data_IF_250358263733
#
_entry.id   IF_250358263733
#
_cell.length_a   1.000
_cell.length_b   1.000
_cell.length_c   1.000
_cell.angle_alpha   90.00
_cell.angle_beta   90.00
_cell.angle_gamma   90.00
#
_symmetry.space_group_name_H-M   'P 1'
#
loop_
_entity.id
_entity.type
_entity.pdbx_description
1 polymer ?
#
# COMPACT_ATOMS: atom_id res chain seq x y z
N UNK A 1 -13.79 18.21 -10.76
CA UNK A 1 -14.68 17.51 -11.77
C UNK A 1 -15.94 16.73 -10.99
N UNK A 2 -16.84 16.58 -11.29
CA UNK A 2 -18.16 15.88 -11.09
C UNK A 2 -17.83 14.82 -10.70
N UNK A 3 -17.23 14.20 -9.55
CA UNK A 3 -17.00 12.85 -9.31
C UNK A 3 -18.31 12.50 -8.52
N UNK A 4 -18.94 11.01 -8.99
CA UNK A 4 -20.23 9.96 -8.36
C UNK A 4 -19.91 10.21 -7.37
N UNK A 5 -20.94 10.26 -5.77
CA UNK A 5 -20.92 10.00 -4.62
C UNK A 5 -20.79 9.03 -4.01
N UNK A 6 -19.64 8.64 -3.07
CA UNK A 6 -19.34 7.05 -2.26
C UNK A 6 -20.28 6.46 -2.59
N UNK A 7 -21.49 6.87 -2.50
CA UNK A 7 -22.56 5.55 -2.24
C UNK A 7 -23.38 4.96 -3.94
N UNK A 8 -22.94 6.52 -4.48
CA UNK A 8 -23.00 5.75 -6.10
C UNK A 8 -22.09 4.70 -7.12
N UNK A 9 -21.61 5.34 -6.62
CA UNK A 9 -19.90 4.14 -6.77
C UNK A 9 -20.20 2.41 -6.48
N UNK A 10 -20.71 2.51 -5.26
CA UNK A 10 -20.73 1.43 -4.55
C UNK A 10 -21.89 0.78 -5.05
N UNK A 11 -23.27 1.45 -4.99
CA UNK A 11 -24.15 1.11 -5.84
C UNK A 11 -23.75 0.47 -7.74
N UNK A 12 -22.46 1.33 -8.60
CA UNK A 12 -22.27 0.84 -9.76
C UNK A 12 -21.32 -0.52 -9.48
N UNK A 13 -20.51 -1.19 -8.78
CA UNK A 13 -19.74 -1.95 -7.86
C UNK A 13 -20.85 -2.96 -7.80
N UNK A 14 -21.70 -3.12 -7.28
CA UNK A 14 -22.54 -3.90 -6.72
C UNK A 14 -23.67 -4.60 -7.79
N UNK A 15 -24.00 -3.49 -8.84
CA UNK A 15 -24.71 -3.99 -10.13
C UNK A 15 -23.87 -4.85 -11.14
N UNK A 16 -22.77 -4.42 -10.93
CA UNK A 16 -21.90 -4.78 -11.96
C UNK A 16 -20.56 -6.09 -11.52
N UNK A 17 -21.23 -6.81 -10.97
CA UNK A 17 -19.77 -7.65 -10.17
C UNK A 17 -19.20 -8.18 -11.43
N UNK A 18 -18.97 -8.41 -12.53
CA UNK A 18 -18.05 -9.24 -13.43
C UNK A 18 -17.10 -7.96 -13.63
N UNK A 19 -17.78 -6.88 -14.21
CA UNK A 19 -17.35 -6.21 -14.89
C UNK A 19 -16.18 -5.20 -13.99
N UNK A 20 -16.70 -5.40 -12.00
CA UNK A 20 -16.20 -4.86 -11.09
C UNK A 20 -14.75 -5.65 -10.92
N UNK A 21 -14.93 -7.16 -11.31
CA UNK A 21 -13.54 -8.50 -10.75
C UNK A 21 -13.09 -8.12 -11.80
N UNK A 22 -13.02 -8.59 -13.44
CA UNK A 22 -12.10 -7.66 -14.23
C UNK A 22 -11.37 -6.56 -14.64
N UNK A 23 -12.06 -4.60 -14.12
CA UNK A 23 -11.45 -4.14 -13.63
C UNK A 23 -10.80 -4.24 -13.00
N UNK A 24 -10.95 -4.56 -11.57
CA UNK A 24 -10.04 -4.87 -10.11
C UNK A 24 -8.55 -5.93 -10.44
N UNK A 25 -9.32 -7.06 -11.13
CA UNK A 25 -7.48 -7.48 -11.80
C UNK A 25 -6.73 -7.25 -12.95
N UNK A 26 -7.45 -6.08 -13.89
CA UNK A 26 -6.30 -5.55 -14.76
C UNK A 26 -5.86 -4.24 -13.75
N UNK A 27 -6.37 -3.88 -12.81
CA UNK A 27 -5.80 -2.78 -12.22
C UNK A 27 -4.63 -3.27 -11.11
N UNK A 28 -5.17 -4.50 -10.48
CA UNK A 28 -4.00 -5.14 -9.94
C UNK A 28 -2.65 -5.63 -10.80
N UNK A 29 -2.89 -5.89 -11.85
CA UNK A 29 -2.04 -6.60 -12.42
C UNK A 29 -0.93 -5.72 -13.17
N UNK A 30 -1.42 -4.32 -13.33
CA UNK A 30 -1.09 -3.10 -13.72
C UNK A 30 0.17 -2.37 -13.41
N UNK A 31 -0.79 -2.64 -11.23
CA UNK A 31 0.22 -1.78 -10.21
C UNK A 31 1.24 -2.95 -10.14
N UNK A 32 1.19 -3.69 -10.50
CA UNK A 32 2.21 -5.04 -10.23
C UNK A 32 3.75 -5.23 -10.99
N UNK A 33 2.84 -5.22 -12.42
CA UNK A 33 3.86 -4.89 -13.51
C UNK A 33 4.48 -3.37 -12.96
N UNK A 34 3.84 -2.38 -13.09
CA UNK A 34 4.60 -1.20 -13.14
C UNK A 34 5.33 -0.15 -11.72
N UNK A 35 4.53 -0.64 -10.68
CA UNK A 35 4.99 -0.41 -9.22
C UNK A 35 5.58 -1.31 -8.54
N UNK A 36 5.72 -2.17 -9.06
CA UNK A 36 6.37 -3.46 -8.15
C UNK A 36 7.39 -4.16 -8.68
N UNK A 37 7.05 -4.87 -9.82
CA UNK A 37 8.43 -5.51 -10.74
C UNK A 37 9.02 -3.92 -11.41
N UNK A 38 8.71 -3.11 -11.58
CA UNK A 38 9.50 -1.81 -12.66
C UNK A 38 10.58 -2.03 -13.46
N UNK A 39 10.50 -3.43 -13.70
CA UNK A 39 11.74 -4.28 -14.49
C UNK A 39 12.87 -4.33 -13.48
N UNK A 40 14.20 -4.02 -15.05
CA UNK A 40 15.31 -4.37 -14.38
C UNK A 40 16.09 -3.70 -13.46
N UNK A 41 15.35 -2.40 -13.33
CA UNK A 41 15.77 -1.47 -11.86
C UNK A 41 15.27 -1.41 -10.72
N UNK A 42 13.91 -2.52 -11.08
CA UNK A 42 13.40 -2.20 -9.44
C UNK A 42 11.99 -1.52 -9.80
N UNK A 43 10.72 -1.48 -9.00
CA UNK A 43 9.75 -1.05 -8.40
C UNK A 43 10.20 -0.29 -7.51
N UNK A 44 9.17 0.84 -6.65
CA UNK A 44 9.07 1.25 -6.17
C UNK A 44 9.59 1.53 -4.55
N UNK A 45 9.39 -0.11 -4.46
CA UNK A 45 9.86 -0.84 -3.56
C UNK A 45 11.47 -1.22 -3.85
N UNK A 46 11.99 -0.97 -5.10
CA UNK A 46 13.14 -1.21 -5.28
C UNK A 46 13.11 -2.85 -5.90
N UNK A 47 14.32 -3.71 -6.02
CA UNK A 47 14.28 -4.85 -6.26
C UNK A 47 13.65 -6.10 -5.83
N UNK A 48 12.58 -6.43 -6.23
CA UNK A 48 12.03 -7.63 -5.46
C UNK A 48 12.19 -9.04 -6.02
N UNK A 49 12.73 -9.46 -5.48
CA UNK A 49 12.95 -11.36 -5.87
C UNK A 49 11.86 -12.27 -5.87
N UNK A 50 10.49 -12.13 -5.36
CA UNK A 50 9.37 -12.70 -5.49
C UNK A 50 7.81 -12.15 -4.31
N UNK A 51 7.12 -12.12 -5.12
CA UNK A 51 5.72 -12.04 -4.36
C UNK A 51 4.43 -12.99 -4.29
N UNK A 52 3.75 -13.11 -3.37
CA UNK A 52 2.92 -14.17 -3.41
C UNK A 52 1.55 -13.00 -3.07
N UNK A 53 0.24 -13.30 -3.59
CA UNK A 53 -0.91 -12.50 -3.24
C UNK A 53 -2.01 -13.64 -3.53
N UNK A 54 -2.66 -13.16 -2.34
CA UNK A 54 -4.63 -13.48 -2.19
C UNK A 54 -5.82 -12.97 -2.59
N UNK A 55 -6.51 -12.93 -3.16
CA UNK A 55 -7.62 -12.41 -3.99
C UNK A 55 -8.94 -12.70 -2.86
N UNK A 56 -9.46 -11.78 -1.88
CA UNK A 56 -10.57 -12.27 -0.88
C UNK A 56 -11.94 -11.12 -1.34
N UNK A 57 -12.98 -11.74 -0.82
CA UNK A 57 -13.63 -10.66 -1.19
C UNK A 57 -14.25 -10.10 0.28
N UNK A 58 -14.08 -8.74 0.32
CA UNK A 58 -14.12 -7.76 1.73
C UNK A 58 -15.42 -8.25 2.92
N UNK A 59 -16.45 -8.73 2.34
CA UNK A 59 -17.65 -8.94 3.18
C UNK A 59 -18.80 -7.51 2.84
N UNK A 60 -18.13 -6.96 1.76
CA UNK A 60 -18.85 -5.70 1.26
C UNK A 60 -19.10 -5.63 0.28
N UNK A 61 -19.09 -6.81 -0.79
CA UNK A 61 -19.10 -7.00 -1.95
C UNK A 61 -17.80 -6.67 -2.97
N UNK A 62 -16.49 -5.61 -2.66
CA UNK A 62 -15.41 -5.60 -3.43
C UNK A 62 -14.68 -6.91 -2.93
N UNK A 63 -13.85 -6.76 -4.28
CA UNK A 63 -12.29 -7.44 -3.95
C UNK A 63 -11.29 -6.83 -3.45
N UNK A 64 -10.17 -7.43 -2.31
CA UNK A 64 -8.98 -7.06 -2.02
C UNK A 64 -8.12 -7.91 -2.33
N UNK A 65 -6.68 -7.40 -2.45
CA UNK A 65 -5.41 -8.15 -2.70
C UNK A 65 -4.80 -8.02 -0.85
N UNK A 66 -4.39 -9.59 -0.37
CA UNK A 66 -3.42 -9.58 0.38
C UNK A 66 -2.58 -10.21 -0.06
N UNK A 67 -1.50 -9.05 0.19
CA UNK A 67 -0.17 -9.56 -0.76
C UNK A 67 1.13 -9.65 0.10
N UNK A 68 2.15 -10.24 -0.20
CA UNK A 68 3.42 -10.75 0.80
C UNK A 68 4.46 -10.31 -0.33
N UNK A 69 5.34 -9.72 -0.48
CA UNK A 69 6.51 -8.65 -1.25
C UNK A 69 8.04 -9.39 -0.42
N UNK A 70 8.74 -9.97 -0.82
CA UNK A 70 10.09 -9.93 -0.80
C UNK A 70 11.14 -9.10 -1.73
N UNK A 71 12.06 -8.67 -0.77
CA UNK A 71 12.81 -7.60 -1.85
C UNK A 71 13.86 -8.27 -2.34
N UNK A 72 14.76 -7.76 -3.01
CA UNK A 72 15.83 -8.65 -3.42
C UNK A 72 17.42 -8.48 -2.89
N UNK A 73 16.74 -8.21 -1.21
CA UNK A 73 18.91 -8.03 -0.33
C UNK A 73 19.00 -9.48 0.13
N UNK A 74 20.40 -9.59 0.82
CA UNK A 74 20.55 -10.50 1.63
C UNK A 74 20.59 -10.01 3.91
N UNK A 75 20.21 -8.91 3.39
CA UNK A 75 20.50 -8.54 5.03
C UNK A 75 19.60 -9.50 5.58
N UNK A 76 19.54 -9.80 6.87
CA UNK A 76 19.20 -10.34 7.84
C UNK A 76 18.75 -9.56 9.26
N UNK A 77 17.94 -10.23 9.91
CA UNK A 77 17.48 -9.17 11.01
C UNK A 77 18.84 -8.44 12.29
N UNK A 78 19.69 -9.47 11.68
CA UNK A 78 20.82 -9.40 12.77
C UNK A 78 21.35 -8.02 12.16
N UNK A 79 21.80 -8.44 10.63
CA UNK A 79 22.63 -7.29 9.99
C UNK A 79 21.80 -5.81 9.64
N UNK A 80 20.40 -5.92 9.58
CA UNK A 80 19.38 -4.68 10.33
C UNK A 80 19.93 -4.08 11.53
N UNK A 81 19.88 -4.71 12.00
CA UNK A 81 20.00 -4.32 13.82
C UNK A 81 21.28 -4.13 13.51
N UNK A 82 22.29 -4.19 13.47
CA UNK A 82 23.64 -3.76 13.42
C UNK A 82 23.85 -2.66 12.38
N UNK A 83 23.36 -2.40 11.22
CA UNK A 83 23.38 -1.48 10.17
C UNK A 83 22.92 -0.01 10.91
N UNK A 84 21.23 -0.33 11.60
CA UNK A 84 20.68 0.56 11.90
C UNK A 84 21.74 1.41 13.30
N UNK A 85 22.81 0.83 13.55
CA UNK A 85 23.80 1.67 14.40
C UNK A 85 24.51 2.47 13.33
N UNK A 86 24.57 2.63 12.29
CA UNK A 86 25.43 3.38 11.33
C UNK A 86 23.83 4.66 10.93
N UNK A 87 24.40 6.24 11.24
CA UNK A 87 23.88 7.05 11.07
C UNK A 87 23.41 7.46 9.57
N UNK A 88 24.35 7.24 8.77
CA UNK A 88 24.24 7.21 7.05
C UNK A 88 22.87 6.14 6.84
N UNK A 89 23.53 4.99 7.08
CA UNK A 89 22.64 3.83 6.61
C UNK A 89 21.09 3.95 7.50
N UNK A 90 21.18 4.75 8.44
CA UNK A 90 19.35 4.79 9.33
C UNK A 90 18.94 6.05 8.84
N UNK A 91 19.18 6.67 8.09
CA UNK A 91 19.03 8.05 7.71
C UNK A 91 18.01 7.37 6.83
N UNK A 92 19.09 7.40 5.36
CA UNK A 92 18.98 6.25 4.11
C UNK A 92 17.63 5.72 4.52
N UNK A 93 17.26 4.72 5.88
CA UNK A 93 15.70 3.54 5.73
C UNK A 93 15.14 4.46 6.27
N UNK A 94 14.70 5.64 7.01
CA UNK A 94 14.13 6.91 7.10
C UNK A 94 13.27 7.31 5.87
N UNK A 95 13.81 7.87 5.31
CA UNK A 95 13.98 8.77 4.14
C UNK A 95 13.18 7.18 3.07
N UNK A 96 13.53 6.28 3.04
CA UNK A 96 12.89 5.43 2.20
C UNK A 96 11.91 4.74 2.80
N UNK A 97 11.41 5.14 3.84
CA UNK A 97 10.33 4.35 4.55
C UNK A 97 9.14 5.49 4.70
N UNK A 98 9.77 6.87 5.00
CA UNK A 98 8.84 7.94 4.69
C UNK A 98 8.29 8.44 3.55
N UNK A 99 9.14 7.19 1.97
CA UNK A 99 8.77 7.74 0.80
C UNK A 99 7.66 6.40 0.66
N UNK A 100 7.96 5.91 1.12
CA UNK A 100 6.82 4.42 0.40
C UNK A 100 5.37 3.79 1.60
N UNK A 101 5.71 4.67 2.81
CA UNK A 101 4.81 4.65 3.93
C UNK A 101 4.00 6.15 4.16
N UNK A 102 2.33 5.99 3.89
CA UNK A 102 1.58 7.05 3.75
C UNK A 102 0.75 6.33 4.78
N UNK A 103 0.33 7.38 6.21
CA UNK A 103 -0.54 6.99 6.94
C UNK A 103 -1.40 8.51 7.22
N UNK A 104 -2.63 8.48 7.04
CA UNK A 104 -3.70 9.89 7.29
C UNK A 104 -4.06 9.95 8.38
N UNK A 105 -3.26 9.74 9.39
CA UNK A 105 -3.76 10.06 10.93
C UNK A 105 -3.96 11.30 11.79
N UNK A 106 -3.60 11.76 10.86
CA UNK A 106 -3.53 13.27 11.45
C UNK A 106 -4.78 14.27 11.57
N UNK A 107 -5.97 13.81 10.61
CA UNK A 107 -7.03 14.31 10.42
C UNK A 107 -7.63 13.64 12.77
N UNK A 108 -6.84 12.63 12.67
CA UNK A 108 -7.29 11.94 13.69
C UNK A 108 -7.10 12.77 15.40
N UNK A 109 -5.60 13.07 15.17
CA UNK A 109 -5.25 13.87 16.32
C UNK A 109 -6.02 15.53 15.83
N UNK A 110 -6.19 16.35 15.46
CA UNK A 110 -6.84 17.25 15.37
C UNK A 110 -7.76 17.20 16.43
N UNK A 111 -8.78 15.82 15.49
CA UNK A 111 -10.31 15.84 16.67
C UNK A 111 -10.33 15.35 17.94
N UNK A 112 -9.19 14.59 18.20
CA UNK A 112 -8.92 14.59 19.82
C UNK A 112 -8.74 15.88 20.61
N UNK A 113 -7.38 16.63 19.37
CA UNK A 113 -7.27 18.03 20.51
C UNK A 113 -8.35 18.86 20.57
N UNK A 114 -9.18 18.83 19.79
CA UNK A 114 -10.46 19.72 20.13
C UNK A 114 -11.23 19.36 20.99
N UNK A 115 -11.66 17.95 21.35
CA UNK A 115 -12.23 17.50 22.23
C UNK A 115 -11.78 17.66 23.47
N UNK A 116 -10.26 17.88 23.51
CA UNK A 116 -9.66 17.92 24.98
C UNK A 116 -9.73 19.41 25.36
N UNK A 117 -9.72 20.35 24.19
CA UNK A 117 -10.11 21.47 24.83
C UNK A 117 -11.49 22.07 25.26
N UNK A 118 -12.39 21.29 24.78
CA UNK A 118 -13.65 21.52 25.15
C UNK A 118 -14.23 20.79 27.01
N UNK A 119 -13.01 20.37 27.16
CA UNK A 119 -13.12 19.82 28.91
C UNK A 119 -12.38 20.88 29.70
#
# INVERSE_FOLDING_TARGET
>A
ENLPSTYERAEIVASHPVATAKFFHHLISSILAALIDGGPSGGVLGKIKAYFGTVESQGRGSLHLRILIWLDHDLTPVDLKNNVQNENFKEKLITYLEDIVKEDLDKFRETILINSNDQ
#
